data_IF_738024452080
#
_entry.id   IF_738024452080
#
_cell.length_a   1.000
_cell.length_b   1.000
_cell.length_c   1.000
_cell.angle_alpha   90.00
_cell.angle_beta   90.00
_cell.angle_gamma   90.00
#
_symmetry.space_group_name_H-M   'P 1'
#
loop_
_entity.id
_entity.type
_entity.pdbx_description
1 polymer ?
#
# COMPACT_ATOMS: atom_id res chain seq x y z
N UNK A 1 -2.90 8.72 35.77
CA UNK A 1 -4.28 9.03 34.57
C UNK A 1 -4.79 8.12 34.14
N UNK A 2 -6.25 7.29 34.67
CA UNK A 2 -6.25 6.31 33.99
C UNK A 2 -7.98 7.14 33.06
N UNK A 3 -8.04 6.55 31.83
CA UNK A 3 -9.33 6.47 31.16
C UNK A 3 -10.01 5.29 30.98
N UNK A 4 -11.27 5.09 31.53
CA UNK A 4 -11.89 3.99 31.19
C UNK A 4 -11.32 2.52 32.26
N UNK A 5 -10.51 3.05 32.96
CA UNK A 5 -9.50 2.02 33.92
C UNK A 5 -8.28 1.16 32.84
N UNK A 6 -7.75 1.99 31.97
CA UNK A 6 -6.90 1.99 30.77
C UNK A 6 -5.49 2.75 31.51
N UNK A 7 -4.63 2.39 31.66
CA UNK A 7 -3.50 3.76 31.88
C UNK A 7 -3.26 4.54 30.62
N UNK A 8 -3.22 6.06 30.75
CA UNK A 8 -3.48 6.74 29.67
C UNK A 8 -2.01 6.15 28.98
N UNK A 9 -0.69 5.98 29.12
CA UNK A 9 0.32 5.59 28.81
C UNK A 9 0.26 5.02 27.43
N UNK A 10 -0.78 3.39 27.99
CA UNK A 10 -1.15 2.34 27.24
C UNK A 10 -1.88 2.28 25.83
N UNK A 11 -2.95 3.85 26.31
CA UNK A 11 -3.81 4.48 24.79
C UNK A 11 -3.19 5.01 24.00
N UNK A 12 -1.57 5.69 24.42
CA UNK A 12 -0.84 6.64 23.78
C UNK A 12 -0.01 5.94 22.66
N UNK A 13 0.78 4.83 23.42
CA UNK A 13 1.38 3.77 23.09
C UNK A 13 0.92 3.16 21.77
N UNK A 14 -1.11 2.76 21.99
CA UNK A 14 -1.53 2.04 20.83
C UNK A 14 -1.81 3.03 19.83
N UNK A 15 -2.23 4.10 20.20
CA UNK A 15 -2.10 5.03 18.59
C UNK A 15 -1.24 5.77 18.08
N UNK A 16 -0.22 5.35 18.70
CA UNK A 16 0.98 5.79 17.78
C UNK A 16 1.68 4.01 16.76
N UNK A 17 0.84 3.23 17.79
CA UNK A 17 1.22 1.98 17.04
C UNK A 17 0.48 1.65 15.99
N UNK A 18 -0.85 2.08 15.89
CA UNK A 18 -2.12 2.40 15.19
C UNK A 18 -1.73 3.27 14.02
N UNK A 19 -0.85 4.12 14.30
CA UNK A 19 -0.41 5.30 13.51
C UNK A 19 0.44 4.58 12.57
N UNK A 20 1.35 4.40 13.12
CA UNK A 20 2.19 3.14 12.16
C UNK A 20 1.72 2.01 11.54
N UNK A 21 0.49 1.23 11.41
CA UNK A 21 0.13 0.51 11.11
C UNK A 21 -0.49 1.17 10.06
N UNK A 22 -1.20 2.02 10.32
CA UNK A 22 -2.27 3.23 9.51
C UNK A 22 -1.08 4.08 8.09
N UNK A 23 0.15 3.66 7.89
CA UNK A 23 1.15 4.09 7.26
C UNK A 23 1.23 3.58 6.40
N UNK A 24 1.64 2.02 6.76
CA UNK A 24 1.50 1.29 5.72
C UNK A 24 -0.02 1.23 5.04
N UNK A 25 -0.48 1.53 5.86
CA UNK A 25 -2.32 1.04 5.02
C UNK A 25 -2.27 2.21 4.15
N UNK A 26 -1.94 3.18 4.60
CA UNK A 26 -1.79 4.58 3.59
C UNK A 26 -1.49 4.81 2.23
N UNK A 27 -0.36 4.25 2.74
CA UNK A 27 1.01 3.79 1.24
C UNK A 27 0.40 2.92 0.01
N UNK A 28 0.10 1.70 0.39
CA UNK A 28 -0.76 0.87 0.04
C UNK A 28 -1.48 1.31 -0.93
N UNK A 29 -2.61 1.48 0.25
CA UNK A 29 -3.97 1.23 -0.67
C UNK A 29 -3.86 3.18 -1.53
N UNK A 30 -3.02 3.82 -1.22
CA UNK A 30 -2.72 4.93 -2.60
C UNK A 30 -2.22 4.54 -4.01
N UNK A 31 -1.73 3.26 -3.51
CA UNK A 31 -0.99 2.69 -4.92
C UNK A 31 -1.76 2.22 -5.55
N UNK A 32 -2.68 1.04 -4.68
CA UNK A 32 -3.89 0.62 -4.96
C UNK A 32 -5.35 1.38 -5.94
N UNK A 33 -5.35 2.55 -4.80
CA UNK A 33 -6.16 3.59 -5.44
C UNK A 33 -5.59 4.15 -6.81
N UNK A 34 -4.29 4.62 -6.69
CA UNK A 34 -3.86 5.42 -8.34
C UNK A 34 -3.89 3.80 -9.62
N UNK A 35 -4.02 3.05 -8.83
CA UNK A 35 -3.78 1.88 -10.17
C UNK A 35 -5.77 1.49 -10.91
N UNK A 36 -6.48 1.11 -9.65
CA UNK A 36 -7.67 1.29 -9.40
C UNK A 36 -8.52 2.56 -10.36
N UNK A 37 -8.32 3.95 -10.08
CA UNK A 37 -9.27 4.97 -9.95
C UNK A 37 -8.67 5.47 -11.41
N UNK A 38 -7.61 4.89 -11.97
CA UNK A 38 -7.29 5.13 -13.65
C UNK A 38 -7.15 4.31 -14.74
N UNK A 39 -7.49 3.08 -14.46
CA UNK A 39 -7.52 1.82 -14.87
C UNK A 39 -9.13 1.08 -14.90
N UNK A 40 -9.21 1.02 -13.57
CA UNK A 40 -10.62 0.20 -13.22
C UNK A 40 -10.40 -1.16 -13.01
N UNK A 41 -8.98 -1.44 -13.12
CA UNK A 41 -8.78 -2.83 -12.60
C UNK A 41 -8.34 -2.85 -10.74
N UNK A 42 -8.91 -4.06 -10.63
CA UNK A 42 -8.49 -4.76 -8.99
C UNK A 42 -7.33 -5.57 -9.23
N UNK A 43 -6.75 -4.89 -8.72
CA UNK A 43 -5.07 -5.17 -8.79
C UNK A 43 -5.05 -6.41 -7.34
N UNK A 44 -5.09 -7.79 -7.05
CA UNK A 44 -5.10 -8.55 -6.01
C UNK A 44 -3.40 -8.85 -5.83
N UNK A 45 -2.65 -8.69 -7.09
CA UNK A 45 -0.78 -9.10 -7.05
C UNK A 45 -0.22 -7.74 -6.18
N UNK A 46 -0.93 -6.72 -6.05
CA UNK A 46 -1.07 -5.51 -5.00
C UNK A 46 0.06 -6.11 -3.33
N UNK A 47 -0.14 -7.20 -3.25
CA UNK A 47 0.26 -7.78 -1.86
C UNK A 47 1.58 -8.12 -2.42
N UNK A 48 1.44 -9.09 -3.41
CA UNK A 48 2.73 -9.90 -4.00
C UNK A 48 3.40 -9.14 -4.29
N UNK A 49 3.63 -7.61 -4.87
CA UNK A 49 4.12 -7.05 -5.13
C UNK A 49 4.75 -5.87 -3.97
N UNK A 50 4.02 -5.75 -3.00
CA UNK A 50 4.54 -5.45 -1.89
C UNK A 50 5.64 -6.33 -0.97
N UNK A 51 4.98 -7.62 -1.40
CA UNK A 51 5.83 -8.90 -0.23
C UNK A 51 7.74 -8.34 -1.75
N UNK A 52 7.61 -8.17 -2.75
CA UNK A 52 8.36 -8.26 -3.82
C UNK A 52 9.11 -7.31 -3.31
N UNK A 53 8.90 -6.20 -2.74
CA UNK A 53 9.96 -4.96 -2.35
C UNK A 53 10.33 -5.39 -0.87
N UNK A 54 9.48 -6.49 -0.36
CA UNK A 54 10.40 -6.43 0.99
C UNK A 54 11.40 -7.29 1.01
N UNK A 55 11.56 -8.45 -0.35
CA UNK A 55 12.33 -9.57 -0.63
C UNK A 55 13.44 -8.98 -1.07
N UNK A 56 13.15 -8.34 -1.94
CA UNK A 56 13.97 -7.50 -2.82
C UNK A 56 15.12 -7.02 -2.10
N UNK A 57 14.90 -5.92 -1.16
CA UNK A 57 15.61 -5.61 -0.06
C UNK A 57 16.33 -6.23 0.83
N UNK A 58 15.66 -7.70 1.50
CA UNK A 58 16.62 -8.79 1.88
C UNK A 58 17.61 -9.21 0.80
N UNK A 59 17.08 -9.87 -0.34
CA UNK A 59 17.90 -10.36 -1.04
C UNK A 59 19.61 -9.35 -1.47
N UNK A 60 19.12 -8.00 -1.49
CA UNK A 60 19.98 -6.67 -1.56
C UNK A 60 20.80 -7.12 -0.70
N UNK A 61 20.53 -6.92 0.33
CA UNK A 61 21.49 -6.83 1.60
C UNK A 61 21.79 -7.89 1.78
N UNK A 62 21.56 -8.92 1.64
CA UNK A 62 22.09 -10.59 2.09
C UNK A 62 23.05 -11.16 1.21
N UNK A 63 22.74 -10.73 -0.33
CA UNK A 63 23.78 -11.50 -1.45
C UNK A 63 24.81 -10.16 -1.99
N UNK A 64 24.12 -8.83 -1.91
CA UNK A 64 24.69 -7.59 -2.86
C UNK A 64 25.44 -7.14 -1.28
N UNK A 65 25.38 -7.35 -0.01
CA UNK A 65 25.69 -6.09 0.96
C UNK A 65 25.09 -4.10 0.61
N UNK A 66 24.32 -4.34 -0.30
CA UNK A 66 23.45 -3.60 -0.72
C UNK A 66 22.91 -2.56 0.72
N UNK A 67 23.14 -1.54 0.91
CA UNK A 67 22.56 -0.62 1.82
C UNK A 67 20.78 -0.83 2.32
N UNK A 68 20.25 -0.04 2.99
CA UNK A 68 18.76 0.11 3.06
C UNK A 68 18.26 0.78 2.27
N UNK A 69 19.32 2.13 2.06
CA UNK A 69 18.86 3.33 1.65
C UNK A 69 19.18 2.74 -0.08
N UNK A 70 19.66 2.13 -0.42
CA UNK A 70 20.02 2.06 -1.74
C UNK A 70 18.61 1.48 -2.18
N UNK A 71 18.42 0.19 -1.58
CA UNK A 71 16.94 -0.82 -1.78
C UNK A 71 15.73 0.40 -1.46
N UNK A 72 15.95 1.34 -0.66
CA UNK A 72 14.22 2.16 -1.15
C UNK A 72 14.19 2.92 -2.26
N UNK A 73 15.11 2.72 -3.08
CA UNK A 73 15.03 3.09 -4.30
C UNK A 73 15.07 2.24 -5.25
N UNK A 74 15.93 1.28 -5.24
CA UNK A 74 16.15 0.41 -6.21
C UNK A 74 14.69 -0.79 -6.19
N UNK A 75 14.62 -1.37 -5.22
CA UNK A 75 13.39 -2.27 -5.47
C UNK A 75 12.44 -1.40 -5.98
N UNK A 76 11.84 -0.16 -5.33
CA UNK A 76 10.77 0.18 -6.18
C UNK A 76 10.66 0.48 -7.48
N UNK A 77 12.04 0.36 -7.95
CA UNK A 77 12.14 0.85 -9.09
C UNK A 77 12.06 -0.43 -10.15
N UNK A 78 12.85 -1.33 -9.63
CA UNK A 78 12.94 -3.13 -10.46
C UNK A 78 11.67 -3.28 -10.31
N UNK A 79 10.64 -3.27 -9.22
CA UNK A 79 9.26 -4.00 -9.23
C UNK A 79 8.10 -3.10 -9.75
N UNK A 80 8.51 -1.86 -10.24
CA UNK A 80 7.72 -0.57 -10.78
C UNK A 80 7.89 -1.47 -12.23
N UNK A 81 8.97 -1.57 -12.63
CA UNK A 81 9.23 -2.10 -13.90
C UNK A 81 9.27 -3.11 -14.33
N UNK A 82 9.02 -4.41 -13.21
CA UNK A 82 8.38 -5.55 -13.43
C UNK A 82 7.00 -5.42 -13.88
N UNK A 83 6.09 -4.25 -12.90
CA UNK A 83 4.68 -3.92 -13.14
C UNK A 83 4.67 -3.75 -14.55
N UNK A 84 5.35 -2.56 -15.15
CA UNK A 84 5.11 -2.17 -16.30
C UNK A 84 5.56 -3.39 -17.25
N UNK A 85 6.09 -4.28 -17.13
CA UNK A 85 6.22 -5.78 -18.22
C UNK A 85 4.53 -6.18 -18.13
N UNK A 86 4.33 -6.32 -16.47
CA UNK A 86 3.31 -7.18 -16.71
C UNK A 86 1.87 -6.75 -17.31
N UNK A 87 1.95 -5.55 -17.14
CA UNK A 87 1.60 -4.18 -17.80
C UNK A 87 1.08 -4.26 -18.98
N UNK A 88 1.88 -4.06 -19.86
CA UNK A 88 2.16 -4.69 -21.47
C UNK A 88 2.02 -5.88 -21.94
N UNK A 89 1.86 -6.68 -21.36
CA UNK A 89 2.34 -8.79 -21.61
C UNK A 89 1.07 -9.07 -21.40
N UNK A 90 0.41 -8.51 -20.57
CA UNK A 90 -0.61 -9.27 -19.85
C UNK A 90 -2.08 -8.64 -19.72
N UNK A 91 -2.27 -7.46 -18.79
CA UNK A 91 -3.18 -6.71 -18.39
C UNK A 91 -3.88 -5.83 -19.21
N UNK A 92 -3.19 -5.39 -20.45
CA UNK A 92 -3.14 -4.05 -21.30
C UNK A 92 -4.71 -5.22 -22.15
N UNK A 93 -4.33 -6.63 -22.62
CA UNK A 93 -5.37 -7.40 -23.51
C UNK A 93 -7.28 -7.34 -22.58
N UNK A 94 -6.59 -7.70 -21.27
CA UNK A 94 -7.86 -7.72 -20.68
C UNK A 94 -8.75 -5.92 -20.42
N UNK A 95 -8.24 -5.04 -20.92
CA UNK A 95 -8.22 -4.00 -20.66
C UNK A 95 -10.02 -3.74 -21.07
N UNK A 96 -10.39 -4.35 -22.33
CA UNK A 96 -11.52 -4.65 -23.05
C UNK A 96 -12.50 -5.79 -22.54
N UNK A 97 -12.26 -6.31 -21.73
CA UNK A 97 -12.66 -7.57 -21.32
C UNK A 97 -13.30 -7.16 -19.82
N UNK A 98 -14.10 -8.18 -19.52
CA UNK A 98 -15.16 -7.67 -18.08
C UNK A 98 -14.34 -7.65 -17.18
N UNK A 99 -14.18 -7.08 -16.02
CA UNK A 99 -13.20 -6.74 -14.93
C UNK A 99 -12.61 -8.07 -14.18
N UNK A 100 -13.79 -8.78 -14.12
CA UNK A 100 -13.22 -10.48 -13.67
C UNK A 100 -12.00 -11.06 -14.12
N UNK A 101 -11.94 -10.74 -15.36
CA UNK A 101 -10.51 -11.72 -16.11
C UNK A 101 -9.26 -10.70 -15.60
N UNK A 102 -9.28 -9.95 -15.57
CA UNK A 102 -8.21 -8.90 -14.64
C UNK A 102 -8.16 -9.33 -13.63
N UNK A 103 -9.19 -9.47 -12.67
CA UNK A 103 -9.00 -10.20 -10.95
C UNK A 103 -8.65 -11.56 -11.14
N UNK A 104 -9.03 -12.28 -11.76
CA UNK A 104 -8.09 -13.96 -12.31
C UNK A 104 -6.55 -13.70 -12.46
N UNK A 105 -6.74 -12.52 -13.18
CA UNK A 105 -5.04 -12.82 -13.62
C UNK A 105 -4.12 -12.35 -12.61
N UNK A 106 -4.73 -11.09 -11.77
CA UNK A 106 -3.65 -11.06 -10.68
C UNK A 106 -3.35 -11.62 -9.34
N UNK A 107 -4.93 -12.57 -9.69
CA UNK A 107 -4.84 -13.44 -8.15
C UNK A 107 -4.06 -14.85 -8.92
N UNK A 108 -4.04 -15.10 -10.04
CA UNK A 108 -3.03 -16.06 -10.03
C UNK A 108 -1.78 -15.65 -10.29
N UNK A 109 -1.30 -14.35 -10.60
CA UNK A 109 -0.16 -14.19 -10.75
C UNK A 109 0.96 -13.72 -9.26
N UNK A 110 -0.42 -13.64 -7.94
CA UNK A 110 -0.06 -13.46 -6.40
C UNK A 110 0.52 -14.86 -6.37
N UNK A 111 -0.26 -16.17 -6.71
CA UNK A 111 -0.32 -17.05 -6.50
C UNK A 111 1.11 -17.77 -7.73
N UNK A 112 1.34 -17.33 -8.84
CA UNK A 112 2.81 -17.61 -8.75
C UNK A 112 3.90 -16.88 -8.35
N UNK A 113 4.14 -15.88 -8.42
CA UNK A 113 5.18 -14.94 -7.28
C UNK A 113 5.53 -15.66 -6.33
N UNK A 114 4.04 -16.34 -4.51
CA UNK A 114 4.08 -16.33 -3.69
C UNK A 114 4.78 -17.45 -3.84
N UNK A 115 4.40 -18.17 -5.11
CA UNK A 115 4.58 -19.75 -5.24
C UNK A 115 6.13 -20.16 -5.17
N UNK A 116 6.78 -19.24 -6.45
CA UNK A 116 8.07 -19.00 -6.68
C UNK A 116 9.15 -18.71 -5.64
N UNK A 117 8.89 -17.99 -4.42
CA UNK A 117 9.73 -17.53 -3.36
C UNK A 117 9.29 -17.90 -2.06
N UNK A 118 8.08 -18.91 -1.65
CA UNK A 118 8.38 -20.29 -1.65
C UNK A 118 8.98 -21.60 -1.23
N UNK A 119 8.99 -21.66 -3.03
CA UNK A 119 9.75 -22.95 -2.92
C UNK A 119 11.33 -22.68 -2.99
N UNK A 120 12.01 -21.25 -2.85
CA UNK A 120 13.19 -21.06 -3.17
C UNK A 120 13.55 -20.60 -1.68
N UNK A 121 12.66 -19.66 -0.75
CA UNK A 121 13.06 -19.09 0.63
C UNK A 121 12.12 -20.21 1.42
N UNK A 122 11.23 -21.21 1.55
CA UNK A 122 10.85 -21.41 2.31
C UNK A 122 9.40 -20.24 2.94
N UNK A 123 8.83 -21.26 3.96
CA UNK A 123 7.45 -20.29 4.27
C UNK A 123 7.73 -19.41 5.39
N UNK A 124 8.90 -19.58 5.89
CA UNK A 124 10.05 -18.80 7.40
C UNK A 124 10.07 -17.35 7.20
N UNK A 125 10.04 -16.49 7.92
CA UNK A 125 10.29 -15.22 7.87
C UNK A 125 11.87 -14.80 7.87
N UNK A 126 12.64 -14.05 7.09
CA UNK A 126 14.00 -14.11 7.23
C UNK A 126 13.82 -12.52 7.38
N UNK A 127 15.13 -12.74 8.73
CA UNK A 127 15.57 -11.34 9.54
C UNK A 127 15.80 -10.18 8.62
N UNK A 128 15.17 -8.93 8.71
CA UNK A 128 15.87 -7.63 8.06
C UNK A 128 16.01 -6.64 8.89
N UNK A 129 17.65 -6.01 9.28
CA UNK A 129 17.84 -5.65 10.26
C UNK A 129 17.55 -4.10 10.17
N UNK A 130 17.31 -3.19 10.89
CA UNK A 130 17.41 -1.89 11.26
C UNK A 130 18.30 -1.15 10.71
N UNK A 131 18.45 -0.09 9.97
CA UNK A 131 19.38 0.86 9.19
C UNK A 131 19.98 1.39 10.90
N UNK A 132 21.82 1.43 10.46
CA UNK A 132 22.14 2.12 11.71
C UNK A 132 21.83 3.28 12.33
N UNK A 133 21.60 3.88 11.31
CA UNK A 133 21.19 5.33 11.63
C UNK A 133 19.92 5.54 11.85
N UNK A 134 19.12 4.55 11.89
CA UNK A 134 17.59 4.73 12.48
C UNK A 134 17.26 3.85 13.62
N UNK A 135 18.92 2.87 14.37
CA UNK A 135 18.77 2.25 15.62
C UNK A 135 18.42 3.11 16.78
N UNK A 136 18.24 2.65 17.54
CA UNK A 136 17.89 2.85 18.84
C UNK A 136 16.53 3.41 18.90
N UNK A 137 16.04 4.04 20.11
CA UNK A 137 14.50 4.47 20.41
C UNK A 137 14.49 5.94 21.18
N UNK A 138 13.58 6.58 20.80
CA UNK A 138 13.11 8.03 21.58
C UNK A 138 12.52 8.09 22.68
N UNK A 139 12.65 8.21 23.95
CA UNK A 139 11.61 8.42 24.91
C UNK A 139 10.93 9.79 24.71
N UNK A 140 9.76 9.13 24.74
CA UNK A 140 8.12 10.16 24.83
C UNK A 140 7.76 10.18 26.11
N UNK A 141 8.23 9.27 27.20
CA UNK A 141 7.93 9.80 28.55
C UNK A 141 7.07 8.90 28.78
N UNK A 142 6.09 8.34 28.06
CA UNK A 142 4.91 7.73 28.31
C UNK A 142 5.08 5.82 27.28
N UNK A 143 6.26 6.22 26.34
CA UNK A 143 7.01 4.72 25.57
C UNK A 143 8.51 5.53 24.73
N UNK A 144 8.86 4.18 25.00
CA UNK A 144 9.79 4.28 23.98
C UNK A 144 9.72 3.87 22.82
N UNK A 145 9.97 4.96 21.65
CA UNK A 145 9.36 5.12 20.21
C UNK A 145 10.56 4.47 19.51
N UNK A 146 11.06 3.14 19.21
CA UNK A 146 11.69 2.85 17.81
C UNK A 146 11.89 3.63 17.08
N UNK A 147 13.14 4.64 17.17
CA UNK A 147 13.25 5.57 15.49
C UNK A 147 13.04 5.26 14.05
N UNK A 148 13.46 4.09 13.80
CA UNK A 148 12.61 3.53 12.31
C UNK A 148 11.49 3.58 12.00
N UNK A 149 10.59 3.32 13.40
CA UNK A 149 8.72 3.04 13.36
C UNK A 149 8.67 4.72 12.98
N UNK A 150 9.07 5.59 13.87
CA UNK A 150 8.87 7.14 13.28
C UNK A 150 9.64 7.78 11.70
N UNK A 151 10.37 6.65 11.31
CA UNK A 151 11.14 7.80 10.18
C UNK A 151 9.53 6.73 9.34
N UNK A 152 9.34 5.55 9.12
CA UNK A 152 7.93 4.73 8.62
C UNK A 152 6.41 5.61 8.32
N UNK A 153 6.68 6.67 9.43
CA UNK A 153 5.34 7.26 9.87
C UNK A 153 5.79 8.16 8.37
N UNK A 154 6.77 8.82 8.97
CA UNK A 154 7.25 10.55 7.66
C UNK A 154 7.38 10.07 6.43
N UNK A 155 8.53 8.86 6.12
CA UNK A 155 8.49 8.52 4.81
C UNK A 155 7.17 7.93 4.49
N UNK A 156 6.48 7.36 4.71
CA UNK A 156 5.09 7.21 4.15
C UNK A 156 4.47 8.66 3.92
N UNK A 157 4.06 9.33 4.88
CA UNK A 157 3.42 10.63 4.83
C UNK A 157 3.56 11.42 3.57
N UNK A 158 5.39 11.64 3.93
CA UNK A 158 5.96 12.52 2.39
C UNK A 158 5.59 11.98 1.27
N UNK A 159 5.68 10.40 0.99
CA UNK A 159 5.26 9.83 -0.06
C UNK A 159 4.14 10.08 -0.44
N UNK A 160 2.98 9.93 0.10
CA UNK A 160 1.36 10.17 0.20
C UNK A 160 1.61 12.11 0.06
N UNK A 161 1.49 12.32 0.89
CA UNK A 161 1.60 14.10 0.32
C UNK A 161 2.44 14.35 -1.20
N UNK A 162 3.41 13.99 -1.78
CA UNK A 162 3.89 14.39 -2.84
C UNK A 162 3.23 13.14 -3.74
N UNK A 163 2.74 12.18 -3.74
CA UNK A 163 1.86 11.88 -4.85
C UNK A 163 0.13 12.30 -5.04
N UNK A 164 -0.17 12.56 -3.61
CA UNK A 164 -1.35 13.29 -3.96
C UNK A 164 -0.83 15.02 -4.80
N UNK A 165 0.14 15.47 -4.38
CA UNK A 165 0.34 16.42 -4.77
C UNK A 165 0.50 16.30 -6.42
N UNK A 166 1.01 15.84 -6.82
CA UNK A 166 1.38 15.25 -8.29
C UNK A 166 0.35 15.13 -8.97
N UNK A 167 -0.83 14.19 -8.72
CA UNK A 167 -2.07 13.44 -9.01
C UNK A 167 -2.92 14.82 -8.95
N UNK A 168 -2.82 15.09 -7.86
CA UNK A 168 -4.62 16.55 -7.50
C UNK A 168 -4.11 17.88 -8.45
N UNK A 169 -2.73 18.26 -7.60
CA UNK A 169 -2.09 19.90 -7.94
C UNK A 169 -1.20 19.28 -9.56
N UNK A 170 -1.02 19.06 -10.41
CA UNK A 170 -0.39 19.19 -11.64
C UNK A 170 -1.28 18.50 -12.91
N UNK A 171 -0.76 18.73 -14.24
CA UNK A 171 -1.05 18.65 -15.57
C UNK A 171 -1.69 17.01 -15.69
N UNK A 172 -0.17 16.46 -15.11
CA UNK A 172 0.09 14.90 -15.11
C UNK A 172 -1.71 14.37 -14.31
N UNK A 173 -1.69 15.10 -13.72
CA UNK A 173 -3.03 14.15 -12.74
C UNK A 173 -4.54 14.51 -13.46
N UNK A 174 -4.42 15.59 -14.13
CA UNK A 174 -5.81 16.16 -15.01
C UNK A 174 -5.34 15.65 -16.52
N UNK A 175 -4.49 15.34 -17.26
CA UNK A 175 -4.19 14.36 -18.10
C UNK A 175 -4.98 13.18 -18.02
N UNK A 176 -4.37 12.47 -17.07
CA UNK A 176 -4.53 11.52 -16.34
C UNK A 176 -6.24 11.16 -16.55
N UNK A 177 -7.00 12.16 -15.15
CA UNK A 177 -8.55 12.16 -15.52
C UNK A 177 -9.24 12.69 -16.64
N UNK A 178 -8.31 12.89 -17.32
CA UNK A 178 -9.44 12.96 -19.13
C UNK A 178 -9.25 11.80 -19.95
N UNK A 179 -8.12 11.29 -19.84
CA UNK A 179 -7.46 10.13 -20.39
C UNK A 179 -8.38 8.91 -20.38
N UNK A 180 -8.92 8.74 -18.77
CA UNK A 180 -9.82 7.73 -18.01
C UNK A 180 -11.19 7.85 -18.77
N UNK A 181 -11.97 9.15 -18.60
CA UNK A 181 -13.10 9.50 -19.57
C UNK A 181 -13.23 9.68 -20.80
N UNK A 182 -12.32 9.58 -21.64
CA UNK A 182 -12.17 9.87 -23.28
C UNK A 182 -10.94 9.62 -23.78
N UNK A 183 -10.12 8.60 -23.71
CA UNK A 183 -8.99 8.17 -24.40
C UNK A 183 -8.93 9.00 -25.67
N UNK A 184 -9.71 8.61 -26.28
CA UNK A 184 -9.56 8.99 -27.78
C UNK A 184 -9.51 10.69 -27.88
N UNK A 185 -10.14 11.28 -27.30
CA UNK A 185 -10.29 12.47 -27.21
C UNK A 185 -8.68 13.37 -27.13
N UNK A 186 -8.80 12.89 -25.90
CA UNK A 186 -6.99 12.79 -25.19
C UNK A 186 -6.05 12.31 -26.30
N UNK A 187 -6.41 11.74 -27.07
CA UNK A 187 -4.99 10.78 -28.05
C UNK A 187 -5.33 12.18 -29.12
N UNK A 188 -6.46 12.66 -29.43
CA UNK A 188 -6.70 13.53 -30.38
C UNK A 188 -5.43 15.05 -29.98
N UNK A 189 -5.20 15.63 -28.92
CA UNK A 189 -4.32 16.64 -28.32
C UNK A 189 -3.02 16.12 -28.45
N UNK A 190 -2.40 15.01 -29.03
CA UNK A 190 -1.28 14.44 -28.63
C UNK A 190 -0.38 13.91 -27.45
N UNK A 191 -1.54 13.38 -27.24
CA UNK A 191 -1.32 12.72 -25.55
C UNK A 191 -0.88 11.05 -25.54
N UNK A 192 0.24 10.28 -25.07
CA UNK A 192 0.16 9.20 -25.47
C UNK A 192 0.02 8.44 -24.28
N UNK A 193 -1.79 8.25 -24.10
CA UNK A 193 -2.72 7.90 -23.19
C UNK A 193 -2.09 6.13 -23.30
N UNK A 194 -2.02 5.39 -23.90
CA UNK A 194 -1.16 4.15 -23.43
C UNK A 194 -0.32 4.20 -22.61
N UNK A 195 0.76 4.79 -22.90
CA UNK A 195 2.19 4.97 -22.61
C UNK A 195 1.73 5.56 -20.66
N UNK A 196 1.07 6.74 -20.80
CA UNK A 196 0.34 7.19 -19.37
C UNK A 196 -0.29 5.91 -18.84
N UNK A 197 -0.85 5.26 -18.92
CA UNK A 197 -1.65 4.35 -18.47
C UNK A 197 -0.16 3.06 -17.61
N UNK A 198 0.50 2.75 -18.59
CA UNK A 198 1.38 1.89 -18.00
C UNK A 198 2.17 2.61 -17.16
N UNK A 199 3.04 3.49 -17.30
CA UNK A 199 3.30 4.70 -16.45
C UNK A 199 2.75 4.77 -14.69
N UNK A 200 1.56 5.00 -15.20
CA UNK A 200 0.57 4.99 -13.66
C UNK A 200 0.71 3.72 -13.31
N UNK A 201 0.21 2.36 -13.82
CA UNK A 201 0.36 1.20 -13.07
C UNK A 201 1.77 0.66 -12.59
N UNK A 202 3.09 1.17 -13.81
CA UNK A 202 3.68 1.02 -12.96
C UNK A 202 4.38 1.55 -11.78
N UNK A 203 4.17 3.28 -11.64
CA UNK A 203 4.26 3.62 -10.42
C UNK A 203 3.22 3.52 -8.66
N UNK A 204 2.18 2.71 -9.29
CA UNK A 204 1.44 1.98 -8.28
C UNK A 204 1.76 1.05 -7.52
N UNK A 205 2.69 -0.06 -8.31
CA UNK A 205 3.46 -1.05 -8.31
C UNK A 205 4.62 -0.68 -7.72
N UNK A 206 5.18 0.38 -8.05
CA UNK A 206 6.29 0.94 -6.89
C UNK A 206 6.23 1.39 -6.02
N UNK A 207 4.98 2.04 -5.66
CA UNK A 207 4.35 2.08 -3.85
C UNK A 207 4.17 1.19 -3.38
N UNK A 208 4.03 -0.08 -3.98
CA UNK A 208 3.72 -1.29 -3.20
C UNK A 208 5.04 -1.99 -2.48
N UNK A 209 5.89 -1.82 -3.51
CA UNK A 209 6.99 -2.05 -3.46
C UNK A 209 7.95 -1.13 -2.42
N UNK A 210 8.02 -0.14 -2.62
CA UNK A 210 8.40 0.67 -1.59
C UNK A 210 8.00 0.81 0.07
N UNK A 211 6.38 0.38 -0.42
CA UNK A 211 5.77 0.19 1.26
C UNK A 211 6.66 -1.24 1.98
N UNK A 212 6.39 -2.03 1.13
CA UNK A 212 7.58 -3.42 0.88
C UNK A 212 8.55 -3.28 1.44
N UNK A 213 9.95 -2.20 1.04
CA UNK A 213 11.21 -1.93 2.06
C UNK A 213 11.06 -1.43 3.50
N UNK A 214 9.93 -0.24 3.36
CA UNK A 214 9.83 0.60 4.43
C UNK A 214 9.35 -0.98 5.74
N UNK A 215 8.59 -2.13 5.67
CA UNK A 215 7.58 -3.17 6.09
C UNK A 215 8.85 -4.25 6.34
N UNK A 216 9.85 -4.19 5.86
CA UNK A 216 11.13 -5.73 6.20
C UNK A 216 11.61 -5.05 7.49
N UNK A 217 12.18 -4.46 7.92
CA UNK A 217 12.67 -4.10 9.49
C UNK A 217 11.63 -4.58 10.40
N UNK A 218 10.38 -3.70 10.18
CA UNK A 218 9.25 -3.94 11.38
C UNK A 218 8.62 -5.23 11.39
N UNK A 219 8.42 -6.00 10.18
CA UNK A 219 7.44 -7.68 10.28
C UNK A 219 8.89 -8.36 9.13
N UNK A 220 8.67 -9.90 9.65
CA UNK A 220 9.65 -10.35 9.12
C UNK A 220 9.65 -10.78 7.92
N UNK A 221 10.23 -10.77 6.33
CA UNK A 221 10.52 -10.99 5.52
C UNK A 221 10.31 -12.01 4.77
N UNK A 222 9.11 -12.64 4.50
CA UNK A 222 8.25 -13.74 4.37
C UNK A 222 7.53 -13.93 2.79
N UNK A 223 7.65 -14.91 2.03
CA UNK A 223 6.80 -14.78 0.88
C UNK A 223 5.27 -14.94 1.19
N UNK A 224 4.78 -14.81 1.92
CA UNK A 224 3.17 -14.89 2.53
C UNK A 224 2.69 -13.24 3.50
N UNK A 225 3.65 -12.49 3.78
CA UNK A 225 3.55 -11.60 4.16
C UNK A 225 2.10 -10.26 3.62
N UNK A 226 2.31 -10.82 2.35
CA UNK A 226 1.67 -10.39 1.37
C UNK A 226 -0.22 -10.19 1.42
N UNK A 227 -0.32 -11.47 1.47
CA UNK A 227 -1.99 -11.88 1.87
C UNK A 227 -2.27 -11.25 2.85
N UNK A 228 -1.98 -10.84 4.95
CA UNK A 228 -2.90 -10.32 5.28
C UNK A 228 -2.93 -8.66 4.64
N UNK A 229 -1.90 -8.47 4.37
CA UNK A 229 -1.38 -6.94 3.62
C UNK A 229 -3.13 -6.56 2.53
N UNK A 230 -3.29 -7.52 1.96
CA UNK A 230 -3.90 -6.68 0.99
C UNK A 230 -5.13 -6.82 0.70
N UNK A 231 -5.66 -7.93 1.75
CA UNK A 231 -6.94 -7.97 2.07
C UNK A 231 -7.58 -6.80 2.92
N UNK A 232 -6.44 -6.06 4.03
CA UNK A 232 -6.98 -4.70 4.52
C UNK A 232 -7.19 -3.29 3.76
N UNK A 233 -5.85 -3.58 3.09
CA UNK A 233 -5.35 -2.36 2.09
C UNK A 233 -6.87 -2.23 1.11
N UNK A 234 -7.21 -3.10 0.36
CA UNK A 234 -8.98 -3.48 -0.04
C UNK A 234 -9.92 -2.69 0.60
N UNK A 235 -9.59 -3.62 2.04
CA UNK A 235 -10.97 -2.64 2.99
C UNK A 235 -10.33 -1.29 2.62
N UNK A 236 -9.40 -0.99 2.74
CA UNK A 236 -9.16 0.52 2.97
C UNK A 236 -9.50 1.16 1.94
N UNK A 237 -9.21 1.10 0.97
CA UNK A 237 -9.72 1.30 -0.62
C UNK A 237 -11.08 1.54 -0.91
N UNK A 238 -12.07 0.07 -0.36
CA UNK A 238 -13.22 0.41 -0.39
C UNK A 238 -13.96 1.33 0.77
N UNK A 239 -13.54 1.67 1.72
CA UNK A 239 -14.19 2.79 2.48
C UNK A 239 -13.81 4.01 2.05
N UNK A 240 -12.27 4.17 1.73
CA UNK A 240 -12.15 5.58 1.12
C UNK A 240 -12.87 6.15 0.06
N UNK A 241 -13.58 5.12 -0.96
CA UNK A 241 -13.91 5.33 -2.03
C UNK A 241 -12.81 4.57 -3.21
N UNK A 242 -13.19 4.00 -4.02
CA UNK A 242 -12.81 3.31 -5.06
C UNK A 242 -11.75 4.77 -6.37
N UNK A 243 -10.82 4.56 -5.90
CA UNK A 243 -10.26 5.98 -6.86
C UNK A 243 -9.68 7.12 -6.08
N UNK A 244 -10.33 7.37 -5.25
CA UNK A 244 -10.23 8.60 -4.14
C UNK A 244 -8.39 8.44 -3.67
N UNK A 245 -7.94 9.16 -4.08
CA UNK A 245 -6.41 9.53 -3.51
C UNK A 245 -6.45 9.76 -2.34
N UNK A 246 -6.92 10.81 -2.04
CA UNK A 246 -6.82 11.42 -0.98
C UNK A 246 -7.70 10.65 0.01
N UNK A 247 -9.04 10.19 -0.16
CA UNK A 247 -9.84 9.07 0.93
C UNK A 247 -8.67 7.37 1.12
N UNK A 248 -7.95 7.44 0.06
CA UNK A 248 -7.33 5.97 0.41
C UNK A 248 -6.76 6.70 2.12
N UNK A 249 -5.74 7.83 1.21
CA UNK A 249 -4.58 7.97 2.67
C UNK A 249 -5.35 8.33 4.05
N UNK A 250 -6.28 9.17 3.82
CA UNK A 250 -7.38 9.47 5.00
C UNK A 250 -7.60 7.92 5.61
N UNK A 251 -8.37 7.47 5.18
CA UNK A 251 -8.69 5.99 5.23
C UNK A 251 -7.68 5.22 6.10
N UNK A 252 -6.80 5.12 5.36
CA UNK A 252 -5.60 3.67 5.63
C UNK A 252 -5.43 4.35 7.15
N UNK A 253 -4.70 5.59 7.52
CA UNK A 253 -4.50 6.28 9.17
C UNK A 253 -5.79 6.60 9.83
N UNK A 254 -6.63 6.52 9.91
CA UNK A 254 -8.06 6.45 10.49
C UNK A 254 -8.01 4.61 10.58
N UNK A 255 -8.15 3.73 10.14
CA UNK A 255 -8.44 2.64 10.09
C UNK A 255 -7.41 2.05 10.78
N UNK A 256 -5.97 2.70 10.76
CA UNK A 256 -5.01 2.25 11.78
C UNK A 256 -4.88 2.66 12.98
N UNK A 257 -5.61 3.62 13.35
CA UNK A 257 -5.43 4.51 14.51
C UNK A 257 -6.65 3.62 15.44
N UNK A 258 -8.33 3.30 14.24
CA UNK A 258 -8.88 2.62 15.49
C UNK A 258 -8.68 1.22 15.53
N UNK A 259 -7.73 0.29 14.75
CA UNK A 259 -7.49 -0.69 14.66
C UNK A 259 -6.25 -0.75 16.50
N UNK A 260 -6.03 0.10 16.17
CA UNK A 260 -4.55 0.66 17.37
C UNK A 260 -5.54 0.63 19.06
N UNK A 261 -6.58 1.36 18.31
CA UNK A 261 -7.37 1.97 20.26
C UNK A 261 -8.49 0.40 20.43
N UNK A 262 -8.60 0.24 19.18
CA UNK A 262 -9.45 -1.81 19.79
C UNK A 262 -8.99 -2.56 20.22
N UNK A 263 -7.05 -2.37 19.63
CA UNK A 263 -6.88 -3.68 20.90
C UNK A 263 -6.65 -3.33 22.00
N UNK A 264 -6.61 -1.92 22.59
CA UNK A 264 -6.35 -1.47 23.92
C UNK A 264 -7.95 -2.01 24.61
N UNK A 265 -9.07 -1.82 23.92
CA UNK A 265 -10.07 -2.18 24.66
C UNK A 265 -10.90 -3.65 24.29
N UNK A 266 -10.80 -4.31 23.30
CA UNK A 266 -10.75 -5.39 22.66
C UNK A 266 -9.90 -6.13 21.50
N UNK A 267 -8.88 -6.57 22.54
CA UNK A 267 -8.20 -7.12 21.47
C UNK A 267 -8.02 -8.23 20.23
N UNK A 268 -9.38 -8.72 20.35
CA UNK A 268 -9.61 -10.16 19.78
C UNK A 268 -10.82 -9.19 18.48
N UNK A 269 -11.19 -8.27 19.10
CA UNK A 269 -11.58 -7.90 17.33
C UNK A 269 -10.71 -6.46 16.80
N UNK A 270 -9.59 -6.86 16.94
CA UNK A 270 -8.71 -5.53 16.42
C UNK A 270 -8.32 -5.96 14.97
N UNK A 271 -8.82 -7.33 14.54
CA UNK A 271 -8.44 -7.35 12.91
C UNK A 271 -9.39 -7.42 12.42
N UNK A 272 -10.88 -7.61 12.58
CA UNK A 272 -11.83 -7.66 12.24
C UNK A 272 -12.49 -6.49 12.43
N UNK A 273 -12.35 -5.17 13.12
CA UNK A 273 -13.12 -3.98 12.96
C UNK A 273 -12.94 -3.48 12.03
N UNK A 274 -11.70 -3.28 11.07
CA UNK A 274 -11.60 -2.71 9.76
C UNK A 274 -12.96 -2.99 9.06
N UNK A 275 -13.09 -4.44 8.48
CA UNK A 275 -14.24 -5.27 8.09
C UNK A 275 -15.44 -4.94 8.37
N UNK A 276 -15.68 -4.74 9.91
CA UNK A 276 -16.91 -4.01 10.33
C UNK A 276 -17.44 -2.79 9.81
N UNK A 277 -16.19 -2.15 9.99
CA UNK A 277 -16.67 -0.48 9.72
C UNK A 277 -16.74 -0.77 7.67
N UNK A 278 -15.90 -1.05 6.97
CA UNK A 278 -16.57 -1.68 5.84
C UNK A 278 -17.59 -1.82 5.12
N UNK A 279 -18.48 -2.85 6.25
CA UNK A 279 -20.13 -3.06 6.10
C UNK A 279 -20.42 -2.12 6.25
N UNK A 280 -20.15 -1.05 7.31
CA UNK A 280 -21.22 -0.51 8.00
C UNK A 280 -21.47 0.72 6.77
N UNK A 281 -20.05 1.24 6.07
CA UNK A 281 -19.56 2.25 5.33
C UNK A 281 -20.43 1.84 4.27
N UNK A 282 -20.38 0.65 3.58
CA UNK A 282 -21.32 -0.04 2.41
C UNK A 282 -22.82 0.34 1.99
N UNK A 283 -23.03 0.14 3.33
CA UNK A 283 -24.28 0.07 3.84
C UNK A 283 -24.93 1.60 3.52
N UNK A 284 -24.46 2.45 4.29
CA UNK A 284 -24.57 3.97 4.24
C UNK A 284 -23.94 4.74 2.46
N UNK A 285 -22.72 4.29 1.97
CA UNK A 285 -22.00 5.14 1.36
C UNK A 285 -21.67 4.15 0.19
N UNK A 286 -22.60 3.49 -0.42
CA UNK A 286 -21.63 2.53 -1.34
C UNK A 286 -20.35 2.88 -1.79
N UNK A 287 -20.48 4.39 -2.38
CA UNK A 287 -19.50 5.29 -3.16
C UNK A 287 -18.12 5.24 -2.64
N UNK A 288 -18.39 4.78 -0.42
CA UNK A 288 -17.21 5.31 -0.18
C UNK A 288 -17.09 6.36 0.35
N UNK A 289 -16.54 6.58 1.26
CA UNK A 289 -16.51 7.78 2.16
C UNK A 289 -16.19 9.19 1.94
N UNK A 290 -15.19 9.17 0.62
CA UNK A 290 -14.85 10.21 -0.71
C UNK A 290 -15.07 9.82 -1.78
N UNK A 291 -15.71 8.27 -2.28
CA UNK A 291 -16.32 8.74 -3.72
C UNK A 291 -17.14 9.33 -4.21
N UNK A 292 -16.95 9.68 -5.51
CA UNK A 292 -18.42 10.51 -6.36
C UNK A 292 -19.21 9.43 -6.86
N UNK A 293 -20.41 9.35 -5.88
CA UNK A 293 -21.79 8.97 -7.01
C UNK A 293 -22.08 9.62 -8.32
N UNK A 294 -22.10 8.38 -9.18
CA UNK A 294 -22.17 8.54 -10.78
C UNK A 294 -23.64 8.72 -10.43
#
# INVERSE_FOLDING_TARGET
>A
MEIFGIPLPAMLSQLLLGLVNGSFYAILSLGLAVIFGLLNVINFAHGALFMLGAMLAWMGLSYFGLPYWAMLVLAPVIVGAFGIAIERSMLRWLYKLDHLYGLLLTFGLTLVVEGVFRSIYGASGQPYDVPSQLAGATNLGFMFLPNYRAWVVVASLAVCLVTWFVIEKTRLGAYLRAGTENPKLVEAFGVNVPMMITLTYGFGVALAAFAGVLAAPVIQVSPLMGQPMIITVFAVVVIGGMGSILGSILTGLMLGVIEGFTRVFYPEASATVVFVIMAIVLLIRPAGLFGKEK
#
